data_IF_776577287058
#
_entry.id   IF_776577287058
#
_cell.length_a   1.000
_cell.length_b   1.000
_cell.length_c   1.000
_cell.angle_alpha   90.00
_cell.angle_beta   90.00
_cell.angle_gamma   90.00
#
_symmetry.space_group_name_H-M   'P 1'
#
loop_
_entity.id
_entity.type
_entity.pdbx_description
1 polymer ?
#
# COMPACT_ATOMS: atom_id res chain seq x y z
N UNK A 1 -10.63 13.62 9.29
CA UNK A 1 -10.94 12.01 8.63
C UNK A 1 -10.55 10.89 10.73
N UNK A 2 -11.21 10.12 10.51
CA UNK A 2 -11.29 9.35 11.89
C UNK A 2 -10.27 7.95 11.45
N UNK A 3 -9.35 7.76 12.37
CA UNK A 3 -8.80 6.44 12.41
C UNK A 3 -8.96 5.57 13.69
N UNK A 4 -8.84 4.12 13.67
CA UNK A 4 -8.87 3.33 14.34
C UNK A 4 -7.54 2.66 14.56
N UNK A 5 -6.98 2.28 15.74
CA UNK A 5 -5.68 1.45 15.78
C UNK A 5 -6.31 0.13 16.21
N UNK A 6 -5.49 -0.80 15.59
CA UNK A 6 -5.31 -2.33 15.98
C UNK A 6 -4.59 -2.99 16.14
N UNK A 7 -2.98 -2.30 16.08
CA UNK A 7 -1.95 -2.62 16.86
C UNK A 7 -1.37 -1.61 17.97
N UNK A 8 -1.71 -2.50 19.47
CA UNK A 8 -1.03 -1.74 20.40
C UNK A 8 0.07 -0.95 20.27
N UNK A 9 0.45 0.35 21.20
CA UNK A 9 1.53 0.88 20.59
C UNK A 9 2.34 1.69 18.89
N UNK A 10 1.64 1.27 18.28
CA UNK A 10 1.41 1.63 16.84
C UNK A 10 1.31 2.92 17.31
N UNK A 11 2.93 3.84 16.35
CA UNK A 11 2.77 5.39 16.37
C UNK A 11 1.80 5.96 15.54
N UNK A 12 0.78 7.45 15.61
CA UNK A 12 -0.02 7.59 14.89
C UNK A 12 0.49 8.26 13.52
N UNK A 13 0.21 7.81 12.66
CA UNK A 13 0.20 8.36 11.46
C UNK A 13 0.30 9.92 11.23
N UNK A 14 1.10 10.35 10.79
CA UNK A 14 1.22 12.03 10.27
C UNK A 14 2.00 12.66 9.16
N UNK A 15 1.82 13.99 9.08
CA UNK A 15 2.09 14.51 7.65
C UNK A 15 3.92 15.39 8.79
N UNK A 16 5.33 14.53 8.06
CA UNK A 16 6.23 14.97 8.66
C UNK A 16 6.81 16.73 8.32
N UNK A 17 5.97 16.93 7.46
CA UNK A 17 5.97 18.24 6.55
C UNK A 17 5.20 19.14 6.08
N UNK A 18 4.89 20.51 5.74
CA UNK A 18 4.14 21.16 5.56
C UNK A 18 3.64 20.60 4.23
N UNK A 19 4.90 20.52 3.36
CA UNK A 19 4.49 19.71 2.17
C UNK A 19 4.16 18.38 1.54
N UNK A 20 4.47 17.58 2.81
CA UNK A 20 4.16 15.81 2.77
C UNK A 20 2.81 15.84 2.29
N UNK A 21 3.06 14.97 0.75
CA UNK A 21 1.73 14.27 0.04
C UNK A 21 0.80 13.52 1.44
N UNK A 22 1.54 12.78 1.86
CA UNK A 22 1.63 11.24 2.68
C UNK A 22 1.14 11.34 4.05
N UNK A 23 0.51 10.96 4.80
CA UNK A 23 0.70 10.20 6.20
C UNK A 23 1.65 9.03 6.34
N UNK A 24 2.44 9.20 7.27
CA UNK A 24 3.59 7.91 7.45
C UNK A 24 3.16 6.76 7.73
N UNK A 25 3.03 5.39 7.46
CA UNK A 25 2.44 4.40 8.35
C UNK A 25 3.43 3.75 8.66
N UNK A 26 3.48 3.43 9.74
CA UNK A 26 4.45 2.18 10.48
C UNK A 26 4.44 0.61 10.24
N UNK A 27 4.74 -0.32 10.25
CA UNK A 27 4.28 -1.73 10.04
C UNK A 27 3.97 -1.86 11.82
N UNK A 28 3.37 -3.02 11.60
CA UNK A 28 3.45 -4.13 12.78
C UNK A 28 3.54 -5.59 12.75
N UNK A 29 5.11 -4.98 12.44
CA UNK A 29 5.54 -6.36 11.96
C UNK A 29 7.15 -6.30 12.29
N UNK A 30 7.83 -7.28 12.39
CA UNK A 30 9.25 -7.35 11.67
C UNK A 30 9.92 -8.66 11.06
N UNK A 31 10.94 -8.07 10.60
CA UNK A 31 11.66 -9.20 9.15
C UNK A 31 12.61 -9.50 10.31
N UNK A 32 12.21 -11.22 10.02
CA UNK A 32 13.81 -12.12 10.98
C UNK A 32 14.84 -12.00 9.32
N UNK A 33 15.90 -12.24 9.93
CA UNK A 33 16.92 -12.16 8.50
C UNK A 33 17.30 -13.26 8.40
N UNK A 34 17.35 -14.33 9.67
CA UNK A 34 18.36 -15.61 9.50
C UNK A 34 16.98 -16.38 8.72
N UNK A 35 15.89 -16.09 8.39
CA UNK A 35 14.84 -17.40 8.05
C UNK A 35 14.32 -16.56 6.88
N UNK A 36 14.48 -15.53 6.37
CA UNK A 36 13.73 -15.09 5.32
C UNK A 36 12.36 -14.63 5.10
N UNK A 37 11.52 -14.85 6.47
CA UNK A 37 10.53 -14.90 7.24
C UNK A 37 9.99 -13.70 7.60
N UNK A 38 8.44 -12.86 7.25
CA UNK A 38 8.13 -11.65 8.11
C UNK A 38 7.25 -12.30 8.74
N UNK A 39 7.33 -11.76 10.37
CA UNK A 39 6.73 -12.39 11.51
C UNK A 39 6.22 -11.14 11.79
N UNK A 40 4.32 -11.17 12.15
CA UNK A 40 3.98 -10.54 12.88
C UNK A 40 4.76 -10.50 14.23
N UNK A 41 3.74 -9.10 15.27
CA UNK A 41 3.87 -9.04 16.59
C UNK A 41 3.45 -10.19 17.34
N UNK A 42 2.22 -10.63 16.80
CA UNK A 42 2.33 -12.17 17.72
C UNK A 42 2.82 -13.59 17.13
N UNK A 43 4.17 -13.48 16.82
CA UNK A 43 5.06 -14.21 16.08
C UNK A 43 4.12 -14.83 15.15
N UNK A 44 3.76 -14.80 14.00
CA UNK A 44 2.90 -15.66 13.22
C UNK A 44 3.12 -14.98 11.98
N UNK A 45 4.09 -16.20 11.01
CA UNK A 45 4.22 -15.79 9.78
C UNK A 45 3.13 -15.25 8.70
N UNK A 46 3.61 -13.59 8.18
CA UNK A 46 2.89 -13.12 7.21
C UNK A 46 2.96 -13.65 5.62
N UNK A 47 2.21 -14.53 5.71
CA UNK A 47 1.96 -15.24 4.28
C UNK A 47 0.58 -15.75 3.85
N UNK A 48 -0.19 -15.28 3.16
CA UNK A 48 -1.51 -15.30 2.73
C UNK A 48 -2.05 -16.83 2.08
N UNK A 49 -0.82 -17.83 1.49
CA UNK A 49 -0.26 -19.13 0.68
C UNK A 49 -0.80 -18.65 -0.93
N UNK A 50 -0.34 -19.75 -1.22
CA UNK A 50 0.21 -20.34 -3.04
C UNK A 50 1.20 -18.99 -3.84
N UNK A 51 0.95 -17.95 -3.59
CA UNK A 51 0.99 -16.79 -4.48
C UNK A 51 2.52 -16.12 -4.25
N UNK A 52 2.78 -16.56 -2.90
CA UNK A 52 4.41 -16.00 -2.38
C UNK A 52 3.93 -14.09 -1.88
N UNK A 53 2.69 -14.17 -1.74
CA UNK A 53 2.09 -12.17 -1.63
C UNK A 53 2.14 -12.60 -0.11
N UNK A 54 2.38 -11.18 0.71
CA UNK A 54 2.60 -10.91 1.67
C UNK A 54 1.80 -9.57 2.03
N UNK A 55 0.86 -10.38 3.16
CA UNK A 55 0.30 -8.91 3.51
C UNK A 55 1.13 -8.29 5.36
N UNK A 56 1.59 -7.38 5.18
CA UNK A 56 2.20 -6.71 6.69
C UNK A 56 1.38 -5.47 7.20
N UNK A 57 0.39 -6.12 8.41
CA UNK A 57 -0.20 -5.07 8.96
C UNK A 57 0.33 -3.61 9.37
N UNK A 58 -0.27 -2.63 8.78
CA UNK A 58 0.31 -1.18 9.47
C UNK A 58 -0.48 -0.99 9.91
N UNK A 59 -1.41 -1.96 11.36
CA UNK A 59 -2.02 -1.27 12.72
C UNK A 59 -3.27 -0.03 12.20
N UNK A 60 -3.66 0.12 11.54
CA UNK A 60 -4.27 1.44 11.46
C UNK A 60 -5.44 0.97 10.54
N UNK A 61 -6.60 1.34 10.55
CA UNK A 61 -7.96 1.72 9.84
C UNK A 61 -8.18 3.03 9.50
N UNK A 62 -8.76 3.65 8.33
CA UNK A 62 -9.03 4.79 8.57
C UNK A 62 -10.16 5.23 7.78
N UNK A 63 -11.31 5.85 8.09
CA UNK A 63 -12.50 6.47 7.58
C UNK A 63 -12.34 7.84 5.95
N UNK A 64 -11.87 7.50 5.35
CA UNK A 64 -11.68 7.96 4.19
C UNK A 64 -12.98 8.55 3.73
N UNK A 65 -13.27 10.08 3.50
CA UNK A 65 -14.31 10.77 3.06
C UNK A 65 -14.89 10.22 1.72
N UNK A 66 -16.25 9.65 1.39
CA UNK A 66 -16.63 9.56 0.06
C UNK A 66 -16.34 10.45 -0.99
N UNK A 67 -16.05 10.28 -2.57
CA UNK A 67 -15.58 10.45 -3.33
C UNK A 67 -13.57 11.01 -3.27
N UNK A 68 -12.98 10.29 -2.46
CA UNK A 68 -12.00 9.98 -2.07
C UNK A 68 -11.10 8.43 -2.27
N UNK A 69 -10.35 8.51 -2.35
CA UNK A 69 -9.66 6.84 -2.03
C UNK A 69 -7.81 7.36 -1.27
N UNK A 70 -7.52 6.08 -0.42
CA UNK A 70 -6.57 6.37 -0.02
C UNK A 70 -5.19 5.50 -0.97
N UNK A 71 -4.43 6.45 -1.39
CA UNK A 71 -3.50 5.79 -2.24
C UNK A 71 -2.24 5.06 -0.90
N UNK A 72 -2.19 3.93 -1.31
CA UNK A 72 -0.85 3.20 -0.31
C UNK A 72 0.34 3.34 -1.01
N UNK A 73 1.09 4.36 -0.85
CA UNK A 73 2.48 4.07 -1.13
C UNK A 73 3.79 3.56 -0.89
N UNK A 74 4.20 3.18 -1.39
CA UNK A 74 6.16 2.85 -0.71
C UNK A 74 6.83 4.23 -0.24
N UNK A 75 7.54 4.44 0.81
CA UNK A 75 8.21 5.79 0.95
C UNK A 75 9.11 5.64 0.08
N UNK A 76 9.93 6.84 -0.46
CA UNK A 76 11.29 6.82 -1.57
C UNK A 76 12.27 6.11 -1.40
N UNK A 77 12.05 6.03 -0.10
CA UNK A 77 13.86 4.62 0.57
C UNK A 77 13.25 4.19 0.72
N UNK A 78 12.01 3.05 0.05
CA UNK A 78 11.66 1.49 0.67
C UNK A 78 10.72 1.20 -0.42
N UNK A 79 10.95 1.96 -1.52
CA UNK A 79 10.17 1.88 -3.40
C UNK A 79 10.11 -0.01 -3.79
N UNK A 80 11.40 -0.21 -3.89
CA UNK A 80 12.05 -1.38 -4.77
C UNK A 80 11.36 -2.72 -4.14
N UNK A 81 10.60 -2.97 -3.17
CA UNK A 81 10.34 -4.32 -2.89
C UNK A 81 8.70 -4.13 -1.98
N UNK A 82 7.81 -2.96 -1.70
CA UNK A 82 6.72 -2.94 -1.35
C UNK A 82 5.80 -2.62 -2.90
N UNK A 83 4.68 -3.32 -2.89
CA UNK A 83 4.03 -2.86 -3.92
C UNK A 83 2.59 -2.14 -2.99
N UNK A 84 2.46 -0.84 -4.36
CA UNK A 84 1.40 0.10 -3.97
C UNK A 84 -0.14 -0.52 -3.86
N UNK A 85 -0.97 0.16 -2.87
CA UNK A 85 -2.55 -0.13 -2.79
C UNK A 85 -3.63 0.89 -2.92
N UNK A 86 -4.78 0.63 -3.06
CA UNK A 86 -5.84 1.50 -2.89
C UNK A 86 -7.10 1.19 -1.43
N UNK A 87 -7.08 2.36 -0.99
CA UNK A 87 -7.87 1.66 -0.07
C UNK A 87 -9.43 2.69 -0.06
N UNK A 88 -10.16 1.67 -0.49
CA UNK A 88 -11.53 2.50 -0.78
C UNK A 88 -12.42 3.20 0.19
N UNK A 89 -13.20 4.14 0.49
CA UNK A 89 -13.80 4.82 1.36
C UNK A 89 -14.76 4.38 2.30
N UNK A 90 -15.14 3.11 1.87
CA UNK A 90 -16.12 2.51 2.58
C UNK A 90 -15.44 1.11 3.38
N UNK A 91 -14.13 1.19 3.04
CA UNK A 91 -13.24 0.19 3.83
C UNK A 91 -12.96 0.87 5.23
N UNK A 92 -13.38 -0.47 6.38
CA UNK A 92 -13.51 -0.25 7.54
C UNK A 92 -12.06 -1.34 8.71
N UNK A 93 -11.75 -2.05 7.67
CA UNK A 93 -10.63 -3.13 7.53
C UNK A 93 -9.05 -2.51 8.51
N UNK A 94 -8.28 -3.09 9.34
CA UNK A 94 -7.26 -2.88 8.95
C UNK A 94 -6.18 -2.43 7.99
N UNK A 95 -5.39 -1.68 7.49
CA UNK A 95 -4.60 -1.68 5.99
C UNK A 95 -3.33 -2.73 6.22
N UNK A 96 -3.12 -3.17 4.94
CA UNK A 96 -2.35 -3.70 4.83
C UNK A 96 -1.22 -3.13 3.78
N UNK A 97 0.58 -3.46 3.82
CA UNK A 97 1.42 -3.18 2.94
C UNK A 97 1.55 -4.71 2.15
N UNK A 98 1.82 -4.57 1.07
CA UNK A 98 1.89 -6.10 0.30
C UNK A 98 3.24 -5.72 -0.22
N UNK A 99 4.00 -7.15 -0.30
CA UNK A 99 4.81 -7.27 -1.22
C UNK A 99 4.71 -8.90 -1.44
N UNK A 100 5.89 -9.70 -2.01
CA UNK A 100 6.65 -10.94 -2.18
C UNK A 100 7.34 -11.31 -1.43
N UNK A 101 7.03 -12.62 -1.54
CA UNK A 101 8.89 -13.31 -1.20
C UNK A 101 9.79 -12.82 -2.23
N UNK A 102 9.29 -13.53 -3.48
CA UNK A 102 10.46 -12.78 -4.46
C UNK A 102 11.32 -11.47 -4.32
N UNK A 103 10.31 -10.19 -4.04
CA UNK A 103 10.62 -8.87 -3.95
C UNK A 103 11.78 -8.68 -2.49
N UNK A 104 11.59 -9.85 -1.39
CA UNK A 104 12.32 -9.64 -0.18
C UNK A 104 13.61 -10.28 -0.67
N UNK A 105 13.21 -11.31 -1.05
CA UNK A 105 14.78 -12.14 -1.41
C UNK A 105 15.62 -11.67 -2.17
N UNK A 106 15.36 -10.70 -3.06
CA UNK A 106 15.88 -9.75 -3.97
C UNK A 106 16.57 -8.67 -3.39
N UNK A 107 16.39 -8.32 -2.72
CA UNK A 107 16.75 -7.25 -1.91
C UNK A 107 16.99 -7.30 -0.16
N UNK A 108 16.81 -8.82 0.47
CA UNK A 108 16.90 -8.84 1.86
C UNK A 108 16.88 -7.29 2.76
N UNK A 109 15.46 -6.96 2.64
CA UNK A 109 15.36 -5.45 3.71
C UNK A 109 15.50 -6.39 5.13
N UNK A 110 15.56 -5.34 6.39
CA UNK A 110 15.40 -5.57 7.23
C UNK A 110 14.43 -4.12 7.80
N UNK A 111 13.20 -4.50 8.67
CA UNK A 111 12.31 -3.95 9.07
C UNK A 111 12.04 -4.28 10.80
N UNK A 112 12.03 -3.11 11.20
CA UNK A 112 11.50 -3.52 12.88
C UNK A 112 10.03 -2.87 12.95
N UNK A 113 9.37 -3.58 14.00
CA UNK A 113 8.39 -2.95 14.54
C UNK A 113 8.45 -1.49 14.49
N UNK A 114 6.98 -1.09 13.87
CA UNK A 114 7.44 0.41 13.61
C UNK A 114 8.20 0.73 12.91
N UNK A 115 8.85 0.48 11.98
CA UNK A 115 9.65 1.58 10.92
C UNK A 115 8.56 1.73 9.72
N UNK A 116 8.48 3.19 9.35
CA UNK A 116 7.79 3.95 8.85
C UNK A 116 7.95 3.37 7.14
N UNK A 117 7.34 2.75 6.61
CA UNK A 117 7.71 1.93 4.88
C UNK A 117 6.86 2.36 3.84
N UNK A 118 5.46 2.29 4.53
CA UNK A 118 4.10 3.36 3.57
C UNK A 118 4.21 4.20 4.18
N UNK A 119 3.53 5.17 3.04
CA UNK A 119 2.44 6.35 3.16
C UNK A 119 1.47 6.46 2.52
N UNK A 120 0.35 7.19 3.33
CA UNK A 120 -1.29 7.21 2.92
C UNK A 120 -1.14 8.82 2.55
N UNK A 121 -1.75 8.43 0.68
CA UNK A 121 -1.64 9.80 0.13
C UNK A 121 -3.41 9.74 -0.46
N UNK A 122 -4.32 10.67 0.28
CA UNK A 122 -5.36 10.51 0.07
C UNK A 122 -6.06 11.63 -1.30
N UNK A 123 -6.58 10.80 -2.32
CA UNK A 123 -7.03 11.30 -4.00
C UNK A 123 -8.17 11.26 -3.90
N UNK A 124 -8.52 12.57 -4.67
CA UNK A 124 -10.15 12.36 -5.23
C UNK A 124 -10.22 11.91 -6.06
N UNK A 125 -11.43 11.42 -6.42
CA UNK A 125 -12.03 10.46 -7.74
C UNK A 125 -13.40 10.59 -7.83
N UNK A 126 -13.60 10.22 -9.09
CA UNK A 126 -14.53 10.55 -10.01
C UNK A 126 -15.50 8.81 -10.39
N UNK A 127 -16.93 8.47 -10.01
CA UNK A 127 -17.30 7.53 -10.83
C UNK A 127 -18.11 7.68 -12.03
N UNK A 128 -18.09 6.93 -13.07
CA UNK A 128 -18.75 6.73 -14.06
C UNK A 128 -19.27 5.47 -14.30
N UNK A 129 -20.77 6.04 -14.77
CA UNK A 129 -21.49 4.36 -15.27
C UNK A 129 -20.55 4.20 -16.46
N UNK A 130 -20.34 2.65 -16.95
CA UNK A 130 -19.72 1.80 -17.89
C UNK A 130 -20.93 1.30 -18.72
N UNK A 131 -20.84 1.82 -19.93
CA UNK A 131 -21.69 1.43 -21.55
C UNK A 131 -20.73 0.73 -21.86
N UNK A 132 -21.15 -1.32 -22.62
CA UNK A 132 -20.25 -1.43 -23.69
C UNK A 132 -20.79 -1.11 -24.87
N UNK A 133 -19.84 -0.86 -26.03
CA UNK A 133 -20.59 -0.91 -27.27
C UNK A 133 -19.03 -1.63 -28.05
N UNK A 134 -19.57 -1.70 -28.91
CA UNK A 134 -19.23 -2.33 -30.21
C UNK A 134 -17.65 -1.45 -31.04
N UNK A 135 -17.42 -0.52 -31.02
CA UNK A 135 -16.33 0.60 -31.30
C UNK A 135 -16.29 1.65 -30.58
N UNK A 136 -14.68 1.93 -30.05
CA UNK A 136 -14.90 3.42 -29.61
C UNK A 136 -14.04 4.32 -30.82
N UNK A 137 -14.25 5.60 -29.72
CA UNK A 137 -14.01 6.39 -31.37
C UNK A 137 -12.67 6.53 -31.22
N UNK A 138 -11.86 7.25 -32.37
CA UNK A 138 -10.73 7.45 -33.02
C UNK A 138 -9.80 8.73 -32.20
N UNK A 139 -8.79 8.49 -31.64
CA UNK A 139 -7.98 9.45 -31.21
C UNK A 139 -6.80 9.37 -32.31
N UNK A 140 -5.65 10.92 -32.08
CA UNK A 140 -4.59 10.91 -32.62
C UNK A 140 -3.28 9.86 -32.21
N UNK A 141 -3.42 8.53 -30.82
CA UNK A 141 -2.66 7.69 -30.22
C UNK A 141 -3.39 6.48 -31.01
N UNK A 142 -4.40 6.64 -31.17
CA UNK A 142 -4.98 5.23 -31.78
C UNK A 142 -5.14 3.91 -30.30
N UNK A 143 -4.87 3.02 -31.14
CA UNK A 143 -3.68 1.91 -30.27
C UNK A 143 -2.44 1.59 -29.76
N UNK A 144 -1.68 3.20 -30.60
CA UNK A 144 -0.32 3.00 -30.06
C UNK A 144 -0.01 2.95 -28.40
N UNK A 145 0.97 2.04 -27.86
CA UNK A 145 1.21 2.19 -26.24
C UNK A 145 2.98 1.28 -26.59
N UNK A 146 3.40 0.90 -25.06
CA UNK A 146 4.79 0.33 -25.37
C UNK A 146 6.01 1.19 -26.07
N UNK A 147 5.64 2.55 -26.02
CA UNK A 147 7.08 3.14 -26.16
C UNK A 147 6.78 3.68 -27.92
N UNK A 148 5.59 3.40 -28.39
CA UNK A 148 5.55 3.70 -29.80
C UNK A 148 5.41 5.14 -30.22
N UNK A 149 5.91 6.08 -29.05
CA UNK A 149 6.48 7.60 -29.51
C UNK A 149 7.93 7.78 -29.31
N UNK A 150 8.93 6.35 -29.19
CA UNK A 150 10.29 6.63 -28.95
C UNK A 150 10.66 5.42 -29.96
#
# INVERSE_FOLDING_TARGET
>A
MNIKRFCEGAPIPVRKTEGAAGYDLPICARLQPYSGCLVGLDGKFLTTDKENCILIPLGWGIEIPPGHYGKLEPRSSKNHWLISGVIDSDYRGEMFAKTTTALLNFHKPQFETFDRVMQLIIHEYKTYELTVVDELSQTARGTGGHGSTG
#
